data_IF_939091756774
#
_entry.id   IF_939091756774
#
_cell.length_a   1.000
_cell.length_b   1.000
_cell.length_c   1.000
_cell.angle_alpha   90.00
_cell.angle_beta   90.00
_cell.angle_gamma   90.00
#
_symmetry.space_group_name_H-M   'P 1'
#
loop_
_entity.id
_entity.type
_entity.pdbx_description
1 polymer ?
#
# COMPACT_ATOMS: atom_id res chain seq x y z
N UNK A 1 -23.46 7.17 10.41
CA UNK A 1 -22.80 6.94 9.93
C UNK A 1 -22.16 8.48 10.49
N UNK A 2 -20.87 8.53 11.02
CA UNK A 2 -20.81 10.42 10.84
C UNK A 2 -20.64 11.33 10.48
N UNK A 3 -20.88 12.54 10.29
CA UNK A 3 -21.08 13.51 9.66
C UNK A 3 -20.09 13.72 9.15
N UNK A 4 -18.56 13.81 9.78
CA UNK A 4 -17.42 14.09 9.42
C UNK A 4 -16.96 13.01 8.72
N UNK A 5 -17.42 11.65 8.61
CA UNK A 5 -16.96 10.58 7.82
C UNK A 5 -17.85 10.79 6.04
N UNK A 6 -18.80 11.52 6.43
CA UNK A 6 -19.84 11.42 5.32
C UNK A 6 -19.04 12.67 4.15
N UNK A 7 -18.72 13.74 5.23
CA UNK A 7 -18.47 15.10 4.23
C UNK A 7 -16.90 14.44 4.07
N UNK A 8 -16.37 13.70 4.00
CA UNK A 8 -14.51 13.01 3.58
C UNK A 8 -15.19 12.71 2.72
N UNK A 9 -16.43 11.24 2.49
CA UNK A 9 -16.42 10.66 1.52
C UNK A 9 -17.03 11.61 -0.24
N UNK A 10 -17.57 12.29 0.68
CA UNK A 10 -18.32 13.53 -0.29
C UNK A 10 -17.06 14.53 -0.79
N UNK A 11 -15.88 14.66 -0.06
CA UNK A 11 -14.86 15.34 -0.29
C UNK A 11 -14.13 14.30 -1.39
N UNK A 12 -13.70 13.22 -1.32
CA UNK A 12 -13.16 12.16 -2.47
C UNK A 12 -13.84 11.81 -3.54
N UNK A 13 -15.03 11.96 -3.28
CA UNK A 13 -16.19 11.99 -4.73
C UNK A 13 -16.04 13.07 -5.28
N UNK A 14 -15.87 14.66 -4.89
CA UNK A 14 -16.33 15.58 -5.70
C UNK A 14 -14.73 15.27 -6.25
N UNK A 15 -13.56 14.94 -6.28
CA UNK A 15 -12.43 15.09 -7.45
C UNK A 15 -12.52 13.81 -8.60
N UNK A 16 -13.62 13.70 -8.17
CA UNK A 16 -14.02 12.09 -9.02
C UNK A 16 -13.74 12.46 -10.71
N UNK A 17 -13.93 13.71 -11.61
CA UNK A 17 -13.56 14.18 -12.71
C UNK A 17 -12.49 14.90 -12.93
N UNK A 18 -11.53 15.28 -12.05
CA UNK A 18 -10.51 16.43 -11.69
C UNK A 18 -9.76 15.91 -13.00
N UNK A 19 -9.51 14.65 -13.45
CA UNK A 19 -8.45 14.36 -15.06
C UNK A 19 -8.83 14.56 -16.26
N UNK A 20 -10.25 14.92 -16.12
CA UNK A 20 -10.97 15.15 -17.68
C UNK A 20 -11.73 13.78 -17.67
N UNK A 21 -11.97 12.66 -16.60
CA UNK A 21 -12.62 11.11 -17.16
C UNK A 21 -13.68 11.27 -15.72
N UNK A 22 -13.99 10.13 -15.43
CA UNK A 22 -14.63 9.46 -14.30
C UNK A 22 -13.25 8.73 -14.04
N UNK A 23 -14.23 8.30 -12.46
CA UNK A 23 -13.68 7.21 -11.74
C UNK A 23 -11.91 8.01 -11.23
N UNK A 24 -11.41 9.05 -11.20
CA UNK A 24 -10.60 9.66 -11.12
C UNK A 24 -9.69 8.91 -12.12
N UNK A 25 -10.33 8.85 -13.66
CA UNK A 25 -9.36 8.99 -14.06
C UNK A 25 -8.74 10.13 -15.64
N UNK A 26 -7.94 9.71 -16.72
CA UNK A 26 -7.44 10.62 -17.74
C UNK A 26 -8.90 10.29 -18.43
N UNK A 27 -8.72 10.56 -19.95
CA UNK A 27 -9.65 11.02 -21.09
C UNK A 27 -9.08 9.19 -21.36
N UNK A 28 -7.63 8.90 -21.66
CA UNK A 28 -6.59 8.05 -21.74
C UNK A 28 -6.37 7.12 -20.75
N UNK A 29 -7.26 6.81 -19.94
CA UNK A 29 -7.11 5.55 -18.52
C UNK A 29 -6.21 5.44 -18.17
N UNK A 30 -5.15 6.77 -17.89
CA UNK A 30 -3.97 6.77 -16.46
C UNK A 30 -4.37 6.68 -15.28
N UNK A 31 -4.27 5.77 -14.44
CA UNK A 31 -5.01 4.97 -13.38
C UNK A 31 -4.31 5.50 -12.20
N UNK A 32 -3.35 6.50 -12.84
CA UNK A 32 -2.65 7.10 -11.40
C UNK A 32 -2.31 8.25 -11.33
N UNK A 33 -2.84 9.07 -12.34
CA UNK A 33 -2.08 10.51 -12.41
C UNK A 33 -3.49 11.61 -11.27
N UNK A 34 -2.62 12.41 -11.24
CA UNK A 34 -3.01 13.20 -10.10
C UNK A 34 -3.18 13.28 -8.93
N UNK A 35 -2.43 12.25 -8.37
CA UNK A 35 -2.72 11.80 -6.85
C UNK A 35 -2.52 12.87 -5.95
N UNK A 36 -3.39 12.79 -4.52
CA UNK A 36 -3.72 11.43 -4.07
C UNK A 36 -5.00 10.60 -4.33
N UNK A 37 -6.04 11.80 -5.22
CA UNK A 37 -7.30 10.99 -5.85
C UNK A 37 -7.06 10.60 -7.05
N UNK A 38 -6.57 9.36 -7.05
CA UNK A 38 -6.50 8.69 -8.63
C UNK A 38 -7.27 7.34 -8.36
N UNK A 39 -7.98 6.63 -9.51
CA UNK A 39 -8.36 5.47 -9.65
C UNK A 39 -7.71 4.43 -8.76
N UNK A 40 -6.79 4.36 -8.37
CA UNK A 40 -5.53 3.19 -7.88
C UNK A 40 -6.27 3.83 -5.91
N UNK A 41 -5.76 4.78 -5.92
CA UNK A 41 -6.73 5.20 -4.42
C UNK A 41 -7.42 5.55 -3.69
N UNK A 42 -8.07 6.62 -4.37
CA UNK A 42 -9.63 6.69 -3.80
C UNK A 42 -10.47 5.89 -3.49
N UNK A 43 -10.15 4.92 -3.84
CA UNK A 43 -11.22 3.41 -3.67
C UNK A 43 -10.75 2.85 -1.97
N UNK A 44 -9.25 3.25 -2.09
CA UNK A 44 -8.84 2.74 -0.60
C UNK A 44 -9.12 3.49 0.51
N UNK A 45 -9.12 4.63 0.21
CA UNK A 45 -9.74 5.71 1.13
C UNK A 45 -11.79 5.69 1.36
N UNK A 46 -11.93 5.08 0.28
CA UNK A 46 -13.67 5.20 0.31
C UNK A 46 -14.08 3.65 1.43
N UNK A 47 -13.08 2.44 1.57
CA UNK A 47 -13.00 1.84 2.02
C UNK A 47 -12.84 1.78 3.52
N UNK A 48 -11.47 2.56 3.68
CA UNK A 48 -11.58 3.29 5.03
C UNK A 48 -12.38 3.81 5.36
N UNK A 49 -13.46 4.81 5.08
CA UNK A 49 -14.61 5.31 5.06
C UNK A 49 -15.22 4.58 6.16
N UNK A 50 -15.10 3.12 5.10
CA UNK A 50 -16.63 2.70 5.29
C UNK A 50 -17.63 2.32 4.23
N UNK A 51 -17.23 3.09 3.16
CA UNK A 51 -18.15 2.34 1.90
C UNK A 51 -18.08 1.15 1.87
N UNK A 52 -19.50 0.66 1.45
CA UNK A 52 -19.36 -0.76 1.05
C UNK A 52 -18.46 -0.93 -0.33
N UNK A 53 -18.01 -2.56 -0.78
CA UNK A 53 -17.71 -2.54 -1.83
C UNK A 53 -18.50 -3.24 -2.62
N UNK A 54 -19.90 -3.19 -2.34
CA UNK A 54 -20.98 -3.47 -3.45
C UNK A 54 -21.52 -1.92 -4.05
N UNK A 55 -20.96 -1.17 -3.76
CA UNK A 55 -21.21 0.39 -4.50
C UNK A 55 -20.78 0.53 -5.66
N UNK A 56 -21.90 0.84 -6.67
CA UNK A 56 -21.67 1.05 -8.11
C UNK A 56 -20.23 1.42 -8.12
N UNK A 57 -19.99 2.44 -7.78
CA UNK A 57 -18.59 3.37 -7.60
C UNK A 57 -17.42 2.79 -7.88
N UNK A 58 -17.53 1.52 -6.77
CA UNK A 58 -16.29 0.87 -6.78
C UNK A 58 -16.07 0.05 -7.51
N UNK A 59 -17.44 -0.90 -7.78
CA UNK A 59 -17.55 -2.13 -8.87
C UNK A 59 -16.88 -1.66 -10.30
N UNK A 60 -17.88 -0.53 -11.00
CA UNK A 60 -17.64 0.41 -11.82
C UNK A 60 -15.39 0.98 -11.92
N UNK A 61 -15.09 1.26 -11.13
CA UNK A 61 -13.44 1.41 -10.83
C UNK A 61 -12.96 -0.03 -10.99
N UNK A 62 -13.67 -0.80 -10.65
CA UNK A 62 -12.70 -2.38 -10.67
C UNK A 62 -12.37 -2.71 -11.64
N UNK A 63 -13.95 -2.83 -12.72
CA UNK A 63 -13.43 -2.93 -14.10
C UNK A 63 -12.84 -1.60 -14.39
N UNK A 64 -12.76 -0.57 -14.71
CA UNK A 64 -12.13 -0.08 -15.32
C UNK A 64 -10.39 -0.34 -15.47
N UNK A 65 -9.64 -0.55 -14.07
CA UNK A 65 -8.72 -0.91 -13.11
C UNK A 65 -8.19 -2.21 -13.92
N UNK A 66 -9.65 -3.35 -14.20
CA UNK A 66 -9.11 -4.56 -14.91
C UNK A 66 -8.92 -4.25 -16.71
N UNK A 67 -9.40 -3.59 -17.03
CA UNK A 67 -8.68 -2.90 -18.54
C UNK A 67 -7.42 -2.97 -18.52
N UNK A 68 -6.65 -2.69 -17.69
CA UNK A 68 -5.31 -2.68 -17.42
C UNK A 68 -4.83 -4.26 -17.63
N UNK A 69 -5.76 -4.84 -16.75
CA UNK A 69 -4.50 -6.14 -17.16
C UNK A 69 -4.42 -7.23 -18.47
N UNK A 70 -3.45 -7.81 -18.24
CA UNK A 70 -2.90 -8.44 -19.00
C UNK A 70 -2.59 -10.04 -18.74
N UNK A 71 -2.46 -10.80 -20.17
CA UNK A 71 -2.50 -11.90 -20.05
C UNK A 71 -1.16 -12.86 -19.57
N UNK A 72 -0.61 -12.27 -18.94
CA UNK A 72 1.12 -12.24 -18.67
C UNK A 72 0.82 -12.16 -16.76
N UNK A 73 -0.31 -11.71 -16.20
CA UNK A 73 -0.52 -11.24 -14.95
C UNK A 73 -0.01 -9.82 -15.05
N UNK A 74 0.24 -9.11 -15.83
CA UNK A 74 0.68 -7.52 -15.04
C UNK A 74 -0.53 -6.81 -15.55
N UNK A 75 -0.48 -5.67 -15.10
CA UNK A 75 -1.65 -4.26 -15.21
C UNK A 75 -0.12 -3.30 -15.96
N UNK A 76 -1.37 -2.57 -17.12
CA UNK A 76 -1.01 -1.38 -17.77
C UNK A 76 -1.99 -0.81 -17.61
N UNK A 77 -1.05 0.04 -16.93
CA UNK A 77 -1.96 1.41 -15.40
C UNK A 77 -1.88 3.02 -16.46
N UNK A 78 -0.94 3.14 -17.50
CA UNK A 78 -1.23 4.18 -18.78
C UNK A 78 -0.83 3.18 -19.79
N UNK A 79 -1.66 3.94 -21.03
CA UNK A 79 -1.54 3.50 -22.34
C UNK A 79 -0.45 4.15 -22.94
N UNK A 80 -0.03 5.05 -22.58
CA UNK A 80 1.25 5.34 -23.05
C UNK A 80 2.73 5.04 -21.89
N UNK A 81 2.48 4.42 -21.22
CA UNK A 81 3.70 3.99 -20.16
C UNK A 81 3.97 2.76 -20.45
N UNK A 82 5.31 2.40 -19.84
CA UNK A 82 5.44 0.80 -19.52
C UNK A 82 4.88 0.17 -18.30
N UNK A 83 5.14 -1.29 -18.52
CA UNK A 83 4.11 -2.19 -17.43
C UNK A 83 5.32 -2.22 -16.51
N UNK A 84 5.46 -1.71 -15.34
CA UNK A 84 6.39 -2.17 -14.16
C UNK A 84 5.20 -2.87 -12.73
N UNK A 85 6.43 -3.63 -12.17
CA UNK A 85 6.00 -4.41 -10.92
C UNK A 85 5.20 -4.03 -9.33
N UNK A 86 5.82 -2.33 -9.42
CA UNK A 86 5.19 -1.53 -8.52
C UNK A 86 4.05 -0.95 -8.94
N UNK A 87 3.92 -0.80 -10.22
CA UNK A 87 2.25 -0.35 -11.11
C UNK A 87 1.35 -1.74 -10.74
N UNK A 88 1.98 -2.83 -11.27
CA UNK A 88 0.65 -4.06 -10.93
C UNK A 88 1.00 -4.71 -9.36
N UNK A 89 1.65 -4.27 -8.79
CA UNK A 89 1.36 -4.58 -7.12
C UNK A 89 0.03 -3.52 -6.65
N UNK A 90 0.38 -1.81 -7.00
CA UNK A 90 -0.25 -1.22 -6.73
C UNK A 90 -2.35 -1.35 -7.33
N UNK A 91 -2.40 -1.97 -8.34
CA UNK A 91 -3.62 -2.53 -8.84
C UNK A 91 -3.60 -3.93 -8.15
N UNK A 92 -3.47 -5.19 -8.28
CA UNK A 92 -3.67 -5.87 -7.22
C UNK A 92 -3.81 -5.88 -5.87
N UNK A 93 -3.16 -4.74 -5.23
CA UNK A 93 -3.70 -4.47 -3.85
C UNK A 93 -5.22 -4.07 -3.91
N UNK A 94 -5.00 -2.90 -4.67
CA UNK A 94 -6.46 -1.94 -4.15
C UNK A 94 -7.62 -3.32 -5.15
N UNK A 95 -7.40 -3.93 -6.29
CA UNK A 95 -8.79 -5.04 -6.13
C UNK A 95 -8.91 -6.20 -5.10
N UNK A 96 -7.96 -6.78 -4.57
CA UNK A 96 -7.37 -7.35 -3.30
C UNK A 96 -8.70 -6.71 -2.07
N UNK A 97 -8.51 -5.31 -2.18
CA UNK A 97 -9.16 -4.99 -1.24
C UNK A 97 -10.71 -4.31 -1.64
N UNK A 98 -11.10 -4.37 -2.66
CA UNK A 98 -12.06 -4.29 -3.14
C UNK A 98 -12.98 -6.01 -3.54
N UNK A 99 -12.20 -6.82 -2.49
CA UNK A 99 -12.91 -7.79 -2.83
C UNK A 99 -12.71 -9.37 -3.60
N UNK A 100 -11.76 -8.87 -5.10
CA UNK A 100 -11.70 -9.29 -5.96
C UNK A 100 -10.36 -10.79 -6.23
N UNK A 101 -10.43 -10.78 -4.73
CA UNK A 101 -8.96 -11.70 -4.28
C UNK A 101 -9.16 -12.85 -4.96
N UNK A 102 -10.40 -13.63 -5.30
CA UNK A 102 -10.62 -14.54 -5.91
C UNK A 102 -10.86 -14.63 -7.22
N UNK A 103 -10.79 -13.56 -7.87
CA UNK A 103 -10.46 -13.43 -9.89
C UNK A 103 -9.42 -13.99 -10.62
N UNK A 104 -10.11 -14.56 -11.22
CA UNK A 104 -8.55 -16.18 -12.10
C UNK A 104 -7.35 -15.12 -12.66
N UNK A 105 -8.09 -13.73 -13.00
CA UNK A 105 -6.92 -12.72 -13.59
C UNK A 105 -5.93 -12.56 -12.53
N UNK A 106 -6.46 -11.99 -10.71
CA UNK A 106 -5.53 -11.71 -9.64
C UNK A 106 -4.57 -13.28 -9.57
N UNK A 107 -5.33 -14.21 -9.94
CA UNK A 107 -4.60 -15.48 -9.41
C UNK A 107 -3.53 -15.11 -10.23
N UNK A 108 -3.64 -15.20 -11.20
CA UNK A 108 -2.59 -15.18 -12.24
C UNK A 108 -1.44 -13.91 -11.92
N UNK A 109 -1.94 -12.84 -11.84
CA UNK A 109 -1.07 -11.91 -10.69
C UNK A 109 -0.50 -12.09 -9.81
N UNK A 110 -0.73 -12.85 -9.02
CA UNK A 110 -0.32 -13.41 -7.86
C UNK A 110 0.87 -14.79 -8.33
N UNK A 111 0.28 -15.33 -9.13
CA UNK A 111 1.96 -15.99 -9.79
C UNK A 111 2.43 -15.62 -10.65
N UNK A 112 2.12 -14.56 -10.79
CA UNK A 112 3.28 -13.54 -12.06
C UNK A 112 4.76 -13.07 -10.71
N UNK A 113 4.41 -12.30 -9.47
CA UNK A 113 4.90 -11.96 -8.18
C UNK A 113 5.54 -13.28 -7.85
N UNK A 114 4.66 -14.49 -7.51
CA UNK A 114 5.75 -15.31 -7.37
C UNK A 114 7.23 -15.96 -7.79
N UNK A 115 6.66 -16.45 -9.63
CA UNK A 115 7.57 -16.45 -10.32
C UNK A 115 8.83 -15.38 -10.43
N UNK A 116 8.87 -14.00 -10.05
CA UNK A 116 9.47 -13.05 -10.53
C UNK A 116 10.14 -12.33 -9.17
N UNK A 117 9.97 -13.35 -8.24
CA UNK A 117 11.05 -13.01 -6.74
C UNK A 117 12.11 -12.37 -7.32
N UNK A 118 12.88 -11.85 -6.83
CA UNK A 118 14.30 -11.40 -7.13
C UNK A 118 14.91 -12.57 -5.66
N UNK A 119 16.42 -12.55 -6.43
CA UNK A 119 17.71 -13.80 -5.35
C UNK A 119 17.37 -12.47 -3.68
N UNK A 120 16.84 -11.57 -3.59
CA UNK A 120 17.17 -11.26 -2.35
C UNK A 120 15.87 -11.10 -1.40
N UNK A 121 14.93 -11.33 -1.78
CA UNK A 121 13.48 -11.76 -1.50
C UNK A 121 12.52 -10.64 -1.91
N UNK A 122 12.62 -9.54 -2.26
CA UNK A 122 11.97 -8.65 -2.79
C UNK A 122 11.57 -8.65 -4.06
N UNK A 123 11.38 -7.46 -4.79
CA UNK A 123 10.80 -7.16 -6.18
C UNK A 123 11.11 -5.51 -6.72
N UNK A 124 12.02 -5.63 -8.07
CA UNK A 124 12.24 -3.97 -8.26
C UNK A 124 11.23 -3.75 -8.81
N UNK A 125 11.25 -2.47 -8.82
CA UNK A 125 10.34 -1.57 -9.40
C UNK A 125 10.53 -1.50 -10.87
N UNK A 126 11.77 -1.27 -11.37
CA UNK A 126 12.14 -1.29 -12.95
C UNK A 126 11.40 0.11 -13.62
N UNK A 127 11.48 0.94 -12.72
CA UNK A 127 10.73 2.14 -13.62
C UNK A 127 11.54 3.21 -13.34
N UNK A 128 12.61 3.30 -12.46
CA UNK A 128 13.71 4.15 -12.34
C UNK A 128 14.89 3.52 -12.44
N UNK A 129 16.31 4.25 -13.30
CA UNK A 129 17.08 3.77 -12.68
C UNK A 129 18.24 4.70 -12.32
N UNK A 130 18.15 4.89 -11.30
CA UNK A 130 18.56 6.19 -10.94
C UNK A 130 20.02 5.33 -9.74
N UNK A 131 21.31 6.13 -10.03
CA UNK A 131 22.34 5.93 -9.07
C UNK A 131 23.21 4.97 -9.46
N UNK A 132 24.35 4.54 -9.82
CA UNK A 132 25.22 3.31 -10.31
C UNK A 132 26.01 2.39 -9.14
N UNK A 133 25.57 2.94 -7.95
CA UNK A 133 26.73 2.03 -6.43
C UNK A 133 25.48 0.37 -6.52
N UNK A 134 26.19 -0.02 -5.51
CA UNK A 134 25.73 -1.61 -5.42
C UNK A 134 24.47 -1.19 -4.51
N UNK A 135 23.99 -0.83 -4.09
CA UNK A 135 22.72 -0.55 -3.66
C UNK A 135 21.60 -0.31 -4.68
N UNK A 136 21.85 -0.07 -5.83
CA UNK A 136 21.02 0.07 -6.77
C UNK A 136 20.71 -1.50 -7.45
N UNK A 137 21.23 -2.49 -6.38
CA UNK A 137 21.23 -3.64 -7.39
C UNK A 137 19.89 -4.81 -6.28
N UNK A 138 19.91 -3.77 -5.14
CA UNK A 138 18.39 -4.21 -4.38
C UNK A 138 17.11 -4.54 -4.88
N UNK A 139 16.35 -5.04 -4.41
CA UNK A 139 14.88 -4.97 -4.39
C UNK A 139 14.27 -3.10 -4.24
N UNK A 140 13.60 -3.01 -4.58
CA UNK A 140 12.40 -1.94 -4.06
C UNK A 140 11.48 -2.03 -3.07
N UNK A 141 12.03 -1.53 -2.15
CA UNK A 141 11.14 -1.82 -0.44
C UNK A 141 10.23 -1.41 -0.48
N UNK A 142 9.27 0.09 -0.88
CA UNK A 142 8.16 0.16 -1.21
C UNK A 142 7.27 -0.80 -2.20
N UNK A 143 8.09 -1.90 -3.40
CA UNK A 143 7.11 -2.19 -4.32
C UNK A 143 6.92 -3.50 -3.12
N UNK A 144 8.27 -4.08 -2.64
CA UNK A 144 7.88 -5.37 -2.10
C UNK A 144 6.74 -5.02 -0.99
N UNK A 145 6.63 -3.95 0.08
CA UNK A 145 5.62 -3.90 0.73
C UNK A 145 4.18 -3.57 0.24
N UNK A 146 4.26 -3.12 -1.10
CA UNK A 146 2.92 -3.26 -1.53
C UNK A 146 2.35 -4.99 -2.10
N UNK A 147 3.48 -5.49 -2.58
CA UNK A 147 3.08 -6.92 -3.16
C UNK A 147 2.52 -7.51 -1.79
N UNK A 148 3.55 -7.57 -0.33
CA UNK A 148 2.73 -7.77 0.50
C UNK A 148 1.84 -7.62 0.89
N UNK A 149 1.41 -5.98 1.16
CA UNK A 149 -0.13 -5.94 0.69
C UNK A 149 -1.47 -6.29 0.59
N UNK A 150 -0.86 -6.58 -0.69
CA UNK A 150 -1.99 -7.30 -1.59
C UNK A 150 -1.92 -8.93 -1.24
N UNK A 151 -0.96 -9.53 -1.21
CA UNK A 151 -0.87 -11.28 -0.73
C UNK A 151 -1.34 -11.24 1.18
N UNK A 152 -1.90 -10.34 1.94
CA UNK A 152 -2.43 -10.60 2.65
C UNK A 152 -3.94 -10.48 3.22
N UNK A 153 -4.52 -10.40 1.69
CA UNK A 153 -5.79 -10.58 1.75
C UNK A 153 -6.15 -12.15 0.64
N UNK A 154 -5.03 -12.91 0.59
CA UNK A 154 -5.13 -14.20 0.56
C UNK A 154 -4.97 -15.34 1.51
N UNK A 155 -4.92 -16.76 1.62
CA UNK A 155 -4.69 -17.26 2.93
C UNK A 155 -4.37 -18.78 2.41
N UNK A 156 -3.67 -18.46 1.21
CA UNK A 156 -2.70 -19.82 0.36
C UNK A 156 -1.82 -19.82 1.37
N UNK A 157 -1.71 -21.31 1.66
CA UNK A 157 -0.30 -21.36 2.47
C UNK A 157 0.78 -22.20 1.90
N UNK A 158 0.57 -22.28 0.73
CA UNK A 158 1.59 -22.28 -0.20
C UNK A 158 2.74 -21.27 -1.14
N UNK A 159 2.50 -20.42 -0.56
CA UNK A 159 3.17 -18.68 -0.78
C UNK A 159 3.75 -18.63 0.53
N UNK A 160 3.54 -19.43 1.65
CA UNK A 160 4.56 -18.40 2.69
C UNK A 160 6.20 -18.57 2.44
N UNK A 161 6.61 -19.51 2.01
CA UNK A 161 8.02 -19.58 2.11
C UNK A 161 8.91 -18.03 1.16
N UNK A 162 8.21 -17.97 -0.08
CA UNK A 162 8.57 -17.02 -0.82
C UNK A 162 7.57 -15.51 -0.06
N UNK A 163 6.35 -15.51 0.58
CA UNK A 163 5.95 -14.15 1.43
C UNK A 163 6.82 -14.19 3.00
N UNK A 164 7.94 -15.08 3.29
CA UNK A 164 8.67 -15.19 4.31
C UNK A 164 10.05 -14.22 4.15
N UNK A 165 10.42 -14.67 2.73
CA UNK A 165 11.85 -14.32 2.11
C UNK A 165 11.30 -12.45 1.84
N UNK A 166 10.64 -12.33 1.88
CA UNK A 166 9.60 -11.16 1.19
C UNK A 166 9.71 -10.01 2.46
N UNK A 167 9.25 -10.60 3.59
CA UNK A 167 9.10 -10.24 4.89
C UNK A 167 11.09 -9.98 5.61
N UNK A 168 11.85 -10.94 5.20
CA UNK A 168 12.72 -10.77 5.68
C UNK A 168 14.00 -9.57 4.68
N UNK A 169 13.43 -9.55 3.68
CA UNK A 169 14.16 -8.70 2.73
C UNK A 169 13.66 -7.16 3.63
N UNK A 170 12.68 -6.86 3.92
CA UNK A 170 11.82 -5.76 4.42
C UNK A 170 12.65 -5.68 5.73
N UNK A 171 12.66 -6.25 6.97
CA UNK A 171 13.58 -6.97 8.06
C UNK A 171 14.80 -6.32 8.17
N UNK A 172 15.76 -7.12 6.89
CA UNK A 172 16.75 -6.37 6.91
C UNK A 172 17.66 -5.26 6.07
N UNK A 173 16.45 -4.27 5.67
CA UNK A 173 16.64 -3.32 5.48
C UNK A 173 15.95 -2.45 6.99
N UNK A 174 15.22 -2.79 7.97
CA UNK A 174 15.32 -2.12 8.91
C UNK A 174 16.42 -1.97 9.66
N UNK A 175 17.43 -2.92 9.60
CA UNK A 175 19.19 -3.01 9.90
C UNK A 175 19.72 -1.61 9.58
N UNK A 176 19.80 -1.79 7.87
CA UNK A 176 20.30 -1.53 6.63
C UNK A 176 20.12 -0.04 7.41
N UNK A 177 18.53 0.51 6.88
CA UNK A 177 18.25 2.04 7.24
C UNK A 177 18.39 3.07 6.04
N UNK A 178 19.51 2.67 5.14
CA UNK A 178 19.95 3.68 4.14
C UNK A 178 19.45 3.43 3.05
N UNK A 179 19.55 4.15 1.96
CA UNK A 179 18.60 4.39 0.77
C UNK A 179 19.21 3.13 -0.11
N UNK A 180 18.43 2.20 -0.54
CA UNK A 180 18.18 1.20 -1.29
C UNK A 180 17.98 1.32 -2.38
N UNK A 181 17.81 -0.01 -3.41
CA UNK A 181 17.42 0.45 -4.96
C UNK A 181 17.13 1.24 -5.45
N UNK A 182 17.55 1.10 -7.01
CA UNK A 182 17.28 2.41 -8.03
C UNK A 182 16.50 3.66 -7.73
N UNK A 183 14.98 3.13 -6.64
CA UNK A 183 14.32 4.24 -6.00
C UNK A 183 14.71 5.04 -5.07
N UNK A 184 15.91 4.78 -4.35
CA UNK A 184 16.57 5.09 -3.09
C UNK A 184 15.92 5.40 -2.14
N UNK A 185 15.01 3.99 -1.80
CA UNK A 185 13.99 4.11 -0.25
C UNK A 185 15.41 3.58 0.63
N UNK A 186 14.84 4.53 2.02
CA UNK A 186 15.51 4.57 2.73
C UNK A 186 14.65 4.82 4.16
N UNK A 187 14.65 4.27 5.50
CA UNK A 187 14.57 4.66 6.58
C UNK A 187 14.96 5.61 7.27
N UNK A 188 14.88 6.77 6.92
CA UNK A 188 14.75 8.52 7.60
C UNK A 188 14.14 8.77 8.02
N UNK A 189 14.41 10.28 8.46
CA UNK A 189 13.29 10.94 9.04
C UNK A 189 11.76 10.72 8.49
N UNK A 190 11.46 11.07 6.90
CA UNK A 190 10.40 11.14 6.84
C UNK A 190 9.54 9.30 6.59
N UNK A 191 10.73 8.52 6.36
CA UNK A 191 10.31 7.05 7.25
C UNK A 191 9.64 7.09 8.54
N UNK A 192 10.20 7.92 9.34
CA UNK A 192 10.00 7.46 11.13
C UNK A 192 8.62 8.38 11.44
N UNK A 193 7.92 9.41 10.29
CA UNK A 193 6.77 9.99 10.42
C UNK A 193 5.76 8.75 10.33
N UNK A 194 4.98 9.23 11.38
CA UNK A 194 3.52 8.58 11.52
C UNK A 194 2.32 9.27 10.47
N UNK A 195 2.82 8.67 8.77
CA UNK A 195 2.14 8.66 7.50
C UNK A 195 0.95 8.13 7.55
N UNK A 196 -0.53 8.73 7.87
CA UNK A 196 -1.81 7.81 7.60
C UNK A 196 -3.12 9.15 6.18
N UNK A 197 -3.61 7.91 5.19
CA UNK A 197 -3.90 6.58 5.31
C UNK A 197 -2.55 6.35 4.86
N UNK A 198 -2.12 4.86 4.22
CA UNK A 198 -1.19 4.39 3.91
C UNK A 198 -1.27 4.72 2.26
N UNK A 199 0.08 5.37 2.14
CA UNK A 199 0.39 5.58 0.55
C UNK A 199 2.09 5.43 0.45
N UNK A 200 2.91 6.24 1.35
CA UNK A 200 4.62 6.12 1.29
C UNK A 200 5.06 4.52 1.90
N UNK A 201 6.73 4.82 1.58
CA UNK A 201 7.48 3.82 2.45
C UNK A 201 7.59 4.56 3.66
N UNK A 202 6.81 3.56 4.68
CA UNK A 202 6.85 4.93 6.28
C UNK A 202 6.32 3.43 7.15
N UNK A 203 6.89 4.23 8.33
CA UNK A 203 6.88 3.67 9.74
C UNK A 203 5.66 2.44 9.82
N UNK A 204 4.66 2.92 9.89
CA UNK A 204 2.96 2.90 10.30
C UNK A 204 2.63 1.68 9.16
N UNK A 205 3.26 1.83 7.76
CA UNK A 205 2.38 1.13 6.99
C UNK A 205 3.34 -0.03 6.76
N UNK A 206 4.38 -0.08 7.02
CA UNK A 206 5.72 -1.16 7.39
C UNK A 206 5.46 -2.19 8.14
N UNK A 207 4.78 -1.91 9.72
CA UNK A 207 4.71 -2.36 10.50
C UNK A 207 3.19 -2.94 10.19
N UNK A 208 2.39 -2.37 9.70
CA UNK A 208 0.86 -2.97 9.14
C UNK A 208 0.86 -4.22 8.49
N UNK A 209 0.81 -3.72 7.36
CA UNK A 209 1.85 -4.89 6.54
C UNK A 209 2.53 -6.38 7.26
N UNK A 210 3.53 -5.93 7.66
CA UNK A 210 4.30 -6.73 8.23
C UNK A 210 3.59 -7.71 9.74
N UNK A 211 2.99 -7.01 10.11
CA UNK A 211 1.75 -7.66 11.14
C UNK A 211 0.94 -8.87 10.76
N UNK A 212 0.72 -9.61 9.25
CA UNK A 212 -0.06 -9.86 9.20
C UNK A 212 0.80 -11.19 8.74
N UNK A 213 1.88 -11.64 8.77
CA UNK A 213 3.24 -12.38 8.70
C UNK A 213 3.65 -12.96 10.02
N UNK A 214 3.69 -14.01 10.22
CA UNK A 214 3.60 -14.63 11.33
C UNK A 214 5.61 -14.75 11.62
N UNK A 215 6.08 -15.06 10.76
CA UNK A 215 7.45 -15.01 11.06
C UNK A 215 8.05 -13.51 10.95
N UNK A 216 7.37 -12.34 10.82
CA UNK A 216 7.87 -10.93 10.99
C UNK A 216 7.40 -10.48 12.12
N UNK A 217 6.23 -10.52 12.51
CA UNK A 217 5.88 -10.17 13.99
C UNK A 217 6.81 -10.58 14.72
N UNK A 218 6.83 -11.61 14.73
CA UNK A 218 8.03 -12.17 15.89
C UNK A 218 9.31 -11.98 16.36
N UNK A 219 9.88 -11.31 15.10
CA UNK A 219 11.14 -11.01 14.73
C UNK A 219 11.61 -9.77 15.30
N UNK A 220 12.37 -10.01 16.11
CA UNK A 220 13.40 -9.21 16.67
C UNK A 220 13.17 -6.98 16.55
N UNK A 221 13.49 -7.14 15.00
CA UNK A 221 13.80 -6.52 14.18
C UNK A 221 12.08 -5.76 14.25
N UNK A 222 11.28 -6.31 13.74
CA UNK A 222 10.00 -5.70 13.97
C UNK A 222 9.26 -5.05 15.22
N UNK A 223 9.40 -5.74 16.54
CA UNK A 223 8.88 -5.98 17.75
C UNK A 223 9.92 -4.20 17.51
N UNK A 224 11.41 -4.16 17.70
CA UNK A 224 12.06 -3.14 17.85
C UNK A 224 11.55 -1.83 17.11
N UNK A 225 11.05 -1.72 15.60
CA UNK A 225 10.18 -1.27 14.93
C UNK A 225 8.73 -0.40 15.14
N UNK A 226 8.29 -1.50 15.86
CA UNK A 226 6.73 -1.13 16.56
C UNK A 226 6.93 -0.39 18.34
N UNK A 227 8.31 -0.48 19.04
CA UNK A 227 8.49 0.15 19.78
C UNK A 227 8.79 1.70 19.54
N UNK A 228 9.70 1.61 18.36
CA UNK A 228 9.86 3.20 17.40
C UNK A 228 8.33 3.79 17.48
N UNK A 229 7.99 3.61 16.79
CA UNK A 229 6.36 3.89 16.46
C UNK A 229 5.39 4.11 17.83
N UNK A 230 5.81 3.30 18.73
CA UNK A 230 4.75 3.54 20.17
C UNK A 230 5.32 4.36 20.92
N UNK A 231 6.49 5.01 20.80
CA UNK A 231 6.91 6.06 21.39
C UNK A 231 6.33 7.06 21.15
N UNK A 232 5.38 7.02 19.72
CA UNK A 232 4.79 8.19 19.28
C UNK A 232 3.43 8.44 19.46
N UNK A 233 2.59 7.46 19.79
CA UNK A 233 1.02 7.11 20.33
C UNK A 233 1.24 7.73 21.90
N UNK A 234 0.09 8.53 21.63
CA UNK A 234 -0.83 9.26 23.25
C UNK A 234 -1.92 8.51 23.45
N UNK A 235 -1.69 8.07 24.46
CA UNK A 235 -2.46 7.26 25.48
C UNK A 235 -2.97 6.36 24.69
N UNK A 236 -2.52 5.58 23.83
CA UNK A 236 -3.96 4.44 22.79
C UNK A 236 -3.82 5.02 21.64
N UNK A 237 -3.60 6.30 21.33
CA UNK A 237 -4.17 7.03 20.06
C UNK A 237 -2.63 7.55 19.42
N UNK A 238 -3.37 7.34 18.06
CA UNK A 238 -1.71 7.29 16.79
C UNK A 238 -2.40 8.81 16.30
N UNK A 239 -1.50 9.54 16.53
CA UNK A 239 -1.10 10.92 16.15
C UNK A 239 -0.88 10.92 14.70
N UNK A 240 -1.31 11.82 13.66
CA UNK A 240 -1.34 11.99 12.05
C UNK A 240 0.00 13.28 11.68
N UNK A 241 1.21 12.72 12.17
CA UNK A 241 2.12 13.68 11.99
C UNK A 241 2.81 14.02 10.00
N UNK A 242 2.41 13.40 9.28
CA UNK A 242 2.48 13.38 7.66
C UNK A 242 1.06 13.36 7.19
N UNK A 243 0.76 13.77 6.14
CA UNK A 243 0.04 13.94 5.19
C UNK A 243 0.35 14.30 4.16
N UNK A 244 -0.25 13.91 2.96
CA UNK A 244 -0.22 14.93 1.63
C UNK A 244 -1.17 16.02 1.63
N UNK A 245 -0.89 17.61 1.14
CA UNK A 245 -1.62 18.35 1.45
C UNK A 245 -3.31 18.21 1.10
N UNK A 246 -3.34 17.56 -0.05
CA UNK A 246 -5.14 17.94 -0.22
C UNK A 246 -5.60 16.79 0.31
N UNK A 247 -5.36 15.97 0.84
CA UNK A 247 -5.86 14.74 2.12
C UNK A 247 -5.99 15.28 3.26
N UNK A 248 -4.61 15.91 3.46
CA UNK A 248 -4.89 17.04 5.00
C UNK A 248 -6.23 17.83 5.24
N UNK A 249 -6.92 17.91 4.21
CA UNK A 249 -8.10 18.82 4.51
C UNK A 249 -9.65 17.74 4.64
N UNK A 250 -9.00 16.52 4.85
CA UNK A 250 -10.45 15.21 5.08
C UNK A 250 -10.10 15.12 6.40
N UNK A 251 -11.16 14.99 7.21
CA UNK A 251 -11.19 14.75 8.83
C UNK A 251 -10.54 13.90 9.57
N UNK A 252 -10.72 12.30 8.56
CA UNK A 252 -9.98 11.66 8.92
C UNK A 252 -8.15 11.06 9.33
N UNK A 253 -8.03 11.97 8.80
CA UNK A 253 -5.96 11.71 8.33
C UNK A 253 -5.82 13.71 8.59
N UNK A 254 -6.08 14.41 9.04
CA UNK A 254 -5.50 15.63 9.64
C UNK A 254 -4.26 15.59 10.27
N UNK A 255 -3.46 16.56 9.91
CA UNK A 255 -1.88 16.26 10.51
C UNK A 255 -1.83 17.45 11.84
N UNK A 256 -1.28 16.75 12.52
CA UNK A 256 -1.16 17.00 14.33
C UNK A 256 -2.21 16.50 14.77
N UNK A 257 -3.29 15.67 14.75
CA UNK A 257 -4.57 15.07 15.15
C UNK A 257 -4.99 13.62 15.18
N UNK A 258 -5.20 13.40 16.22
CA UNK A 258 -5.35 12.05 16.20
C UNK A 258 -6.54 11.28 15.32
N UNK A 259 -6.30 10.41 14.55
CA UNK A 259 -7.12 9.76 14.03
C UNK A 259 -7.92 8.39 14.48
N UNK A 260 -8.96 8.20 14.50
CA UNK A 260 -9.26 6.86 14.90
C UNK A 260 -9.34 5.83 14.07
N UNK A 261 -9.00 6.02 12.86
CA UNK A 261 -8.98 5.12 11.71
C UNK A 261 -7.40 4.65 11.73
N UNK A 262 -6.83 5.58 12.10
CA UNK A 262 -5.21 4.92 12.24
C UNK A 262 -5.04 4.14 13.88
N UNK A 263 -5.99 4.82 14.77
CA UNK A 263 -5.30 4.27 15.87
C UNK A 263 -6.29 2.82 15.82
N UNK A 264 -7.31 2.64 15.00
CA UNK A 264 -7.95 0.78 14.85
C UNK A 264 -6.73 0.46 13.98
N UNK A 265 -5.90 0.98 13.12
CA UNK A 265 -5.42 -0.12 12.24
C UNK A 265 -4.07 -0.51 13.34
N UNK A 266 -3.64 0.76 14.20
CA UNK A 266 -2.78 0.48 15.28
C UNK A 266 -3.08 -0.65 16.51
N UNK A 267 -4.48 -0.72 16.48
CA UNK A 267 -5.06 -1.72 17.62
C UNK A 267 -5.16 -3.07 16.68
N UNK A 268 -5.47 -3.27 15.28
CA UNK A 268 -5.45 -4.63 14.54
C UNK A 268 -3.63 -5.06 14.58
N UNK A 269 -2.84 -4.02 14.70
CA UNK A 269 -1.38 -4.50 14.84
C UNK A 269 -0.97 -5.15 15.93
N UNK A 270 -1.89 -5.08 17.31
CA UNK A 270 -1.86 -5.55 18.41
C UNK A 270 -2.63 -6.70 18.63
N UNK A 271 -3.36 -6.80 18.12
CA UNK A 271 -4.49 -7.70 18.21
C UNK A 271 -3.67 -9.22 17.69
N UNK A 272 -2.99 -8.88 16.56
CA UNK A 272 -2.47 -10.21 15.58
C UNK A 272 -1.14 -10.48 16.47
N UNK A 273 -0.23 -9.71 17.08
CA UNK A 273 0.75 -10.23 18.05
C UNK A 273 0.00 -10.86 19.24
N UNK A 274 -0.92 -10.53 19.50
CA UNK A 274 -1.86 -11.29 20.72
C UNK A 274 -2.61 -12.92 20.66
N UNK A 275 -2.74 -13.18 19.31
CA UNK A 275 -3.00 -14.35 18.51
C UNK A 275 -1.64 -15.50 18.65
N UNK A 276 -0.43 -15.05 18.86
CA UNK A 276 1.06 -16.02 18.91
C UNK A 276 1.44 -15.91 20.09
#
# INVERSE_FOLDING_TARGET
MDQRVQQDIEAIISHLYDHGADLWSTPDHKLLKGAPFTTLESPLYLLELGMSREENLLKETATLIFQGWREDGRFKISPSGGIYPCHTALALRTLCALGYTRDQRLQQTFHYFLATQEADGGWKCNKYSFGRGPETHFSTPMTTLTVLDAFRYTHDREQMETLNQASEFLLAHWEIRQPISPCHYGMGTLFMQTEYPFRGYNLFYYLYVLSFYPSARKDARFLEALQQFESKVQNGNVIVERVVPKLGKLNFCQKGHISPFATQRYQEILARLAED
#
